data_IF_065287709518
#
_entry.id   IF_065287709518
#
_cell.length_a   1.000
_cell.length_b   1.000
_cell.length_c   1.000
_cell.angle_alpha   90.00
_cell.angle_beta   90.00
_cell.angle_gamma   90.00
#
_symmetry.space_group_name_H-M   'P 1'
#
loop_
_entity.id
_entity.type
_entity.pdbx_description
1 polymer ?
#
# COMPACT_ATOMS: atom_id res chain seq x y z
N UNK A 1 -15.27 -5.32 22.83
CA UNK A 1 -16.54 -5.36 21.56
C UNK A 1 -16.43 -4.07 21.28
N UNK A 2 -16.47 -3.92 20.15
CA UNK A 2 -16.85 -2.79 19.51
C UNK A 2 -18.09 -2.66 19.72
N UNK A 3 -18.59 -0.83 20.18
CA UNK A 3 -19.97 -0.82 20.40
C UNK A 3 -20.25 -0.44 19.02
N UNK A 4 -21.47 -0.86 18.72
CA UNK A 4 -22.59 -0.50 17.65
C UNK A 4 -22.39 1.03 17.90
N UNK A 5 -22.25 1.86 17.44
CA UNK A 5 -23.11 3.03 17.50
C UNK A 5 -23.36 3.63 15.67
N UNK A 6 -25.09 4.48 15.98
CA UNK A 6 -25.45 4.90 15.15
C UNK A 6 -24.04 6.17 14.02
N UNK A 7 -24.33 5.75 13.23
CA UNK A 7 -23.36 6.75 11.84
C UNK A 7 -24.35 7.85 11.55
N UNK A 8 -23.37 9.32 11.39
CA UNK A 8 -24.04 10.50 11.29
C UNK A 8 -24.42 10.12 9.78
N UNK A 9 -25.77 10.97 9.65
CA UNK A 9 -26.10 11.12 8.28
C UNK A 9 -25.46 11.47 6.98
N UNK A 10 -25.75 10.79 6.02
CA UNK A 10 -25.08 10.72 4.53
C UNK A 10 -25.19 12.28 4.10
N UNK A 11 -24.19 12.58 3.54
CA UNK A 11 -23.56 14.06 2.64
C UNK A 11 -23.76 13.24 1.09
N UNK A 12 -24.82 14.22 0.61
CA UNK A 12 -25.14 14.03 -0.72
C UNK A 12 -24.13 14.30 -1.69
N UNK A 13 -23.70 12.82 -2.89
CA UNK A 13 -22.80 13.68 -3.89
C UNK A 13 -23.36 13.00 -5.05
N UNK A 14 -22.54 13.00 -6.39
CA UNK A 14 -22.55 12.81 -7.47
C UNK A 14 -22.67 11.82 -8.10
N UNK A 15 -21.86 10.98 -7.22
CA UNK A 15 -21.73 9.68 -7.75
C UNK A 15 -22.70 8.68 -7.84
N UNK A 16 -22.59 7.25 -8.61
CA UNK A 16 -24.23 6.46 -8.29
C UNK A 16 -24.52 6.24 -6.88
N UNK A 17 -25.66 5.87 -7.35
CA UNK A 17 -26.28 5.32 -5.94
C UNK A 17 -25.66 3.67 -5.59
N UNK A 18 -25.23 3.25 -4.19
CA UNK A 18 -24.60 2.25 -4.31
C UNK A 18 -25.76 1.24 -5.01
N UNK A 19 -27.39 1.15 -4.45
CA UNK A 19 -28.24 0.21 -4.56
C UNK A 19 -28.30 0.23 -6.43
N UNK A 20 -28.17 0.94 -7.10
CA UNK A 20 -28.09 0.81 -8.49
C UNK A 20 -26.81 -0.16 -8.99
N UNK A 21 -25.55 0.35 -8.34
CA UNK A 21 -24.56 -0.40 -8.42
C UNK A 21 -24.67 -1.89 -7.95
N UNK A 22 -25.24 -2.06 -7.09
CA UNK A 22 -25.62 -3.45 -6.48
C UNK A 22 -26.72 -4.03 -7.69
N UNK A 23 -27.88 -3.50 -7.98
CA UNK A 23 -28.66 -3.99 -9.23
C UNK A 23 -28.07 -4.13 -10.28
N UNK A 24 -27.06 -3.42 -10.62
CA UNK A 24 -26.48 -4.02 -12.03
C UNK A 24 -25.63 -5.28 -11.83
N UNK A 25 -24.55 -5.64 -10.84
CA UNK A 25 -23.87 -6.56 -10.13
C UNK A 25 -24.90 -7.91 -10.41
N UNK A 26 -26.14 -8.01 -9.58
CA UNK A 26 -26.85 -8.46 -9.65
C UNK A 26 -27.48 -9.43 -11.13
N UNK A 27 -27.51 -8.12 -11.99
CA UNK A 27 -28.21 -8.55 -13.23
C UNK A 27 -27.49 -9.07 -13.88
N UNK A 28 -25.84 -8.76 -14.09
CA UNK A 28 -24.96 -9.34 -14.89
C UNK A 28 -24.50 -10.93 -14.36
N UNK A 29 -24.45 -10.87 -13.22
CA UNK A 29 -24.04 -12.50 -12.25
C UNK A 29 -25.83 -13.35 -12.94
N UNK A 30 -26.52 -12.60 -13.17
CA UNK A 30 -27.93 -14.24 -13.37
C UNK A 30 -27.48 -14.00 -14.62
N UNK A 31 -27.35 -13.15 -15.91
CA UNK A 31 -27.19 -13.58 -17.26
C UNK A 31 -26.04 -14.30 -16.64
N UNK A 32 -24.48 -14.45 -16.64
CA UNK A 32 -23.17 -15.64 -16.74
C UNK A 32 -23.84 -16.57 -15.74
N UNK A 33 -25.06 -16.50 -15.03
CA UNK A 33 -25.58 -17.76 -14.38
C UNK A 33 -26.02 -18.57 -15.53
N UNK A 34 -27.35 -17.45 -16.33
CA UNK A 34 -28.27 -18.21 -17.65
C UNK A 34 -27.01 -18.69 -18.73
N UNK A 35 -26.17 -17.75 -19.29
CA UNK A 35 -25.14 -18.78 -20.80
C UNK A 35 -24.46 -19.60 -19.87
N UNK A 36 -23.86 -19.26 -18.63
CA UNK A 36 -23.24 -20.92 -18.19
C UNK A 36 -24.01 -22.17 -17.85
N UNK A 37 -25.23 -22.37 -17.59
CA UNK A 37 -26.08 -23.07 -17.19
C UNK A 37 -27.59 -23.38 -18.08
N UNK A 38 -27.68 -22.58 -19.28
CA UNK A 38 -28.95 -22.21 -19.58
C UNK A 38 -30.08 -22.20 -19.67
N UNK A 39 -30.16 -21.69 -18.55
CA UNK A 39 -31.29 -21.27 -17.31
C UNK A 39 -31.36 -20.55 -16.49
N UNK A 40 -32.27 -19.38 -15.89
CA UNK A 40 -31.63 -18.66 -14.94
C UNK A 40 -31.97 -19.20 -13.50
N UNK A 41 -31.72 -18.93 -12.66
CA UNK A 41 -32.15 -19.73 -11.18
C UNK A 41 -33.13 -19.44 -10.85
N UNK A 42 -34.47 -20.65 -10.20
CA UNK A 42 -35.55 -20.81 -10.59
C UNK A 42 -35.92 -21.73 -9.05
N UNK A 43 -36.74 -21.25 -8.40
CA UNK A 43 -37.27 -22.54 -7.46
C UNK A 43 -37.60 -23.60 -7.48
N UNK A 44 -37.43 -24.88 -6.72
CA UNK A 44 -37.64 -25.90 -6.85
C UNK A 44 -37.40 -26.44 -8.09
N UNK A 45 -35.88 -26.38 -8.47
CA UNK A 45 -34.87 -26.87 -10.07
C UNK A 45 -34.36 -27.94 -9.34
N UNK A 46 -34.91 -28.94 -8.76
CA UNK A 46 -33.73 -30.28 -7.62
C UNK A 46 -32.80 -29.76 -7.19
N UNK A 47 -32.50 -29.18 -6.91
CA UNK A 47 -30.87 -28.61 -6.13
C UNK A 47 -31.17 -28.03 -4.52
N UNK A 48 -30.53 -28.53 -3.71
CA UNK A 48 -30.51 -27.96 -2.28
C UNK A 48 -29.78 -26.93 -2.04
N UNK A 49 -30.51 -25.56 -2.69
CA UNK A 49 -29.96 -24.19 -2.20
C UNK A 49 -29.13 -23.83 -1.10
N UNK A 50 -29.92 -24.59 -0.10
CA UNK A 50 -28.98 -24.37 1.36
C UNK A 50 -27.46 -24.83 1.16
N UNK A 51 -27.73 -25.84 1.01
CA UNK A 51 -25.86 -26.08 0.27
C UNK A 51 -25.22 -25.16 -0.75
N UNK A 52 -25.62 -24.44 -1.50
CA UNK A 52 -24.99 -24.00 -2.29
C UNK A 52 -24.91 -22.42 -1.42
N UNK A 53 -25.63 -22.13 -0.81
CA UNK A 53 -25.44 -20.96 -0.28
C UNK A 53 -24.21 -21.42 1.21
N UNK A 54 -24.40 -22.56 1.54
CA UNK A 54 -23.07 -22.57 2.68
C UNK A 54 -21.90 -22.93 1.68
N UNK A 55 -21.59 -23.73 0.80
CA UNK A 55 -20.36 -23.33 -0.34
C UNK A 55 -19.98 -21.94 -0.70
N UNK A 56 -20.87 -21.63 -1.15
CA UNK A 56 -20.63 -20.17 -1.88
C UNK A 56 -20.20 -18.87 -0.53
N UNK A 57 -20.81 -19.72 1.25
CA UNK A 57 -20.04 -18.57 2.31
C UNK A 57 -18.75 -19.22 2.33
N UNK A 58 -18.38 -20.74 2.35
CA UNK A 58 -17.05 -20.79 2.16
C UNK A 58 -16.28 -20.40 1.45
N UNK A 59 -16.27 -19.77 0.27
CA UNK A 59 -15.37 -19.54 -0.55
C UNK A 59 -15.45 -18.01 -0.28
N UNK A 60 -16.13 -17.68 0.38
CA UNK A 60 -15.61 -16.13 1.05
C UNK A 60 -15.05 -15.91 2.12
N UNK A 61 -15.10 -17.03 3.01
CA UNK A 61 -14.06 -17.27 3.88
C UNK A 61 -12.96 -17.73 3.72
N UNK A 62 -12.60 -18.13 2.35
CA UNK A 62 -11.11 -18.30 1.88
C UNK A 62 -10.91 -17.31 1.73
N UNK A 63 -11.70 -16.16 0.26
CA UNK A 63 -11.18 -15.11 0.13
C UNK A 63 -10.12 -13.83 1.30
N UNK A 64 -11.60 -14.46 1.92
CA UNK A 64 -10.99 -13.23 3.33
C UNK A 64 -9.74 -13.71 4.09
N UNK A 65 -9.52 -15.23 3.91
CA UNK A 65 -8.36 -15.40 4.75
C UNK A 65 -7.14 -15.50 3.39
N UNK A 66 -7.30 -15.64 2.74
CA UNK A 66 -6.06 -14.91 1.47
C UNK A 66 -5.84 -13.69 1.73
N UNK A 67 -6.65 -12.41 1.94
CA UNK A 67 -6.06 -11.51 1.57
C UNK A 67 -5.87 -11.43 3.33
N UNK A 68 -5.77 -11.65 4.67
CA UNK A 68 -5.42 -12.05 5.78
C UNK A 68 -4.10 -12.09 5.15
N UNK A 69 -3.86 -13.44 4.85
CA UNK A 69 -2.62 -14.21 4.71
C UNK A 69 -1.63 -13.02 3.89
N UNK A 70 -1.94 -12.50 2.89
CA UNK A 70 -1.18 -11.38 1.82
C UNK A 70 -1.16 -10.42 2.43
N UNK A 71 -1.41 -9.72 4.04
CA UNK A 71 -1.21 -8.77 4.69
C UNK A 71 -1.17 -7.40 4.17
N UNK A 72 -2.80 -7.82 3.18
CA UNK A 72 -3.42 -6.22 2.79
C UNK A 72 -3.37 -5.01 3.60
N UNK A 73 -3.88 -5.57 4.74
CA UNK A 73 -4.18 -4.18 5.88
C UNK A 73 -2.83 -3.72 6.31
N UNK A 74 -1.44 -4.47 6.72
CA UNK A 74 -0.37 -4.31 6.73
C UNK A 74 -0.03 -3.31 5.94
N UNK A 75 -0.17 -3.64 4.52
CA UNK A 75 0.35 -3.27 3.34
C UNK A 75 0.12 -1.77 3.00
N UNK A 76 -1.59 -1.50 3.14
CA UNK A 76 -2.28 -0.59 3.32
C UNK A 76 -1.91 0.49 4.43
N UNK A 77 -1.45 0.14 5.47
CA UNK A 77 -1.56 1.12 6.61
C UNK A 77 -0.21 1.39 6.33
N UNK A 78 1.12 0.65 5.79
CA UNK A 78 2.33 1.22 5.54
C UNK A 78 2.36 1.84 4.46
N UNK A 79 1.75 1.93 3.42
CA UNK A 79 2.10 2.95 2.43
C UNK A 79 0.91 4.11 2.51
N UNK A 80 -0.23 4.10 3.65
CA UNK A 80 -1.18 5.02 4.13
C UNK A 80 0.02 6.58 4.78
N UNK A 81 0.84 5.45 6.03
CA UNK A 81 1.84 5.81 6.62
C UNK A 81 3.13 6.07 5.79
N UNK A 82 3.71 5.66 5.13
CA UNK A 82 4.58 6.26 3.93
C UNK A 82 3.85 7.53 3.40
N UNK A 83 2.91 7.71 2.93
CA UNK A 83 2.22 9.07 2.02
C UNK A 83 2.33 10.33 3.05
N UNK A 84 1.27 9.92 4.66
CA UNK A 84 1.48 11.03 5.63
C UNK A 84 2.99 11.49 5.94
N UNK A 85 3.76 10.59 6.11
CA UNK A 85 5.16 10.93 5.82
C UNK A 85 6.02 11.73 5.22
N UNK A 86 5.27 11.66 3.92
CA UNK A 86 5.54 12.06 3.00
C UNK A 86 5.07 13.95 2.59
N UNK A 87 3.83 13.94 3.15
CA UNK A 87 3.14 15.32 3.49
C UNK A 87 3.46 16.13 4.85
N UNK A 88 4.57 15.41 5.46
CA UNK A 88 4.95 16.07 6.96
C UNK A 88 5.40 17.87 6.39
N UNK A 89 5.41 18.84 7.07
CA UNK A 89 5.83 20.10 6.96
C UNK A 89 6.71 20.36 8.21
N UNK A 90 7.63 19.92 8.26
CA UNK A 90 8.40 20.24 9.60
C UNK A 90 9.71 20.57 9.62
N UNK A 91 10.62 20.05 10.82
CA UNK A 91 12.21 20.33 10.37
C UNK A 91 12.21 18.95 10.40
N UNK A 92 13.12 18.28 9.78
CA UNK A 92 13.59 17.41 8.88
C UNK A 92 14.84 16.86 8.98
N UNK A 93 15.61 15.74 9.45
CA UNK A 93 17.04 15.49 9.35
C UNK A 93 17.63 14.38 8.19
N UNK A 94 18.90 14.39 8.04
CA UNK A 94 19.44 13.45 7.18
C UNK A 94 19.25 11.79 7.55
N UNK A 95 18.46 11.42 6.97
CA UNK A 95 18.55 9.43 7.40
C UNK A 95 19.78 9.12 6.63
N UNK A 96 20.56 8.58 7.56
CA UNK A 96 21.78 7.36 7.28
C UNK A 96 21.10 5.89 6.94
N UNK A 97 20.01 5.84 7.26
CA UNK A 97 19.37 4.55 7.50
C UNK A 97 18.40 4.96 5.95
N UNK A 98 17.76 5.71 5.52
CA UNK A 98 17.62 5.71 4.25
C UNK A 98 19.01 6.16 3.16
N UNK A 99 19.40 6.50 2.77
CA UNK A 99 20.38 6.55 2.20
C UNK A 99 20.59 4.94 1.75
N UNK A 100 21.10 4.18 3.30
CA UNK A 100 21.33 3.06 3.15
C UNK A 100 20.83 2.11 2.71
N UNK A 101 19.06 1.97 2.78
CA UNK A 101 18.01 1.50 2.51
C UNK A 101 18.25 1.11 0.45
N UNK A 102 18.32 3.15 0.07
CA UNK A 102 18.20 2.86 -1.06
C UNK A 102 19.70 1.91 -1.75
N UNK A 103 20.39 2.12 -1.34
CA UNK A 103 21.56 1.99 -2.15
C UNK A 103 21.52 0.31 -1.80
N UNK A 104 21.27 -0.40 -0.95
CA UNK A 104 20.43 -1.97 -0.78
C UNK A 104 19.83 -1.84 -1.65
N UNK A 105 18.87 -1.68 -1.88
CA UNK A 105 17.56 -1.65 -2.93
C UNK A 105 17.94 -1.33 -4.31
N UNK A 106 19.08 -0.70 -4.56
CA UNK A 106 19.48 -0.53 -6.00
C UNK A 106 21.00 -1.54 -6.45
N UNK A 107 21.08 -2.74 -5.15
CA UNK A 107 22.01 -3.86 -4.95
C UNK A 107 23.43 -3.29 -5.45
N UNK A 108 23.85 -1.99 -4.51
CA UNK A 108 25.11 -1.14 -4.79
C UNK A 108 25.52 -1.70 -3.85
N UNK A 109 27.03 -1.89 -3.65
CA UNK A 109 28.14 -1.89 -3.00
C UNK A 109 28.44 -0.42 -2.01
N UNK A 110 29.05 -0.41 -0.69
CA UNK A 110 29.25 1.41 -0.25
C UNK A 110 30.34 1.76 -1.62
N UNK A 111 30.89 0.96 -1.76
CA UNK A 111 32.40 1.67 -2.96
C UNK A 111 31.61 1.64 -4.25
N UNK A 112 31.32 1.15 -4.89
CA UNK A 112 29.95 1.34 -5.87
C UNK A 112 29.21 2.74 -5.63
N UNK A 113 28.71 3.26 -4.53
CA UNK A 113 28.03 4.08 -4.60
C UNK A 113 28.96 5.49 -4.49
N UNK A 114 30.18 5.16 -3.71
CA UNK A 114 31.15 6.10 -3.61
C UNK A 114 32.08 6.28 -4.72
N UNK A 115 32.00 5.39 -5.76
CA UNK A 115 32.23 5.74 -7.06
C UNK A 115 31.60 6.92 -8.18
N UNK A 116 30.52 6.43 -7.63
CA UNK A 116 29.50 6.98 -8.20
C UNK A 116 29.17 8.37 -7.81
N UNK A 117 29.20 8.62 -6.55
CA UNK A 117 29.18 9.78 -5.91
C UNK A 117 30.69 10.62 -6.19
N UNK A 118 31.43 10.36 -6.74
CA UNK A 118 33.08 11.10 -6.66
C UNK A 118 33.52 11.29 -5.08
N UNK A 119 32.75 10.27 -4.43
CA UNK A 119 33.71 10.77 -3.17
C UNK A 119 34.62 9.40 -2.55
N UNK A 120 35.00 9.65 -1.19
CA UNK A 120 35.78 8.14 -0.81
C UNK A 120 34.81 6.97 -0.48
N UNK A 121 35.06 6.04 -0.35
CA UNK A 121 34.08 4.76 0.19
C UNK A 121 33.63 5.24 2.22
N UNK A 122 35.10 5.78 2.13
CA UNK A 122 34.99 5.99 4.18
C UNK A 122 33.62 7.16 4.43
N UNK A 123 33.55 8.12 3.30
CA UNK A 123 32.90 9.22 3.41
C UNK A 123 31.15 8.57 3.39
N UNK A 124 31.24 7.34 2.47
CA UNK A 124 29.70 6.51 2.40
C UNK A 124 29.79 6.16 3.74
N UNK A 125 30.52 5.40 4.42
CA UNK A 125 30.15 4.50 5.30
C UNK A 125 30.12 5.88 6.88
N UNK A 126 31.22 6.92 6.89
CA UNK A 126 30.43 8.08 7.96
C UNK A 126 28.91 8.55 7.39
N UNK A 127 28.52 8.95 6.46
CA UNK A 127 27.37 8.55 6.21
C UNK A 127 25.84 8.36 6.54
N UNK A 128 26.38 6.55 6.56
CA UNK A 128 25.59 5.83 6.24
C UNK A 128 26.05 4.66 8.18
N UNK A 129 26.79 5.63 9.07
CA UNK A 129 26.49 5.58 10.21
C UNK A 129 26.22 6.71 11.00
N UNK A 130 25.60 7.68 10.41
CA UNK A 130 25.79 9.25 11.04
C UNK A 130 26.30 9.96 11.62
N UNK A 131 27.48 9.95 11.21
CA UNK A 131 28.92 10.08 11.45
C UNK A 131 29.17 11.74 11.44
N UNK A 132 28.33 12.00 9.71
CA UNK A 132 28.54 13.13 8.78
C UNK A 132 27.20 13.02 7.83
N UNK A 133 27.17 14.27 7.14
CA UNK A 133 25.87 14.08 6.19
C UNK A 133 26.34 14.67 4.95
N UNK A 134 26.04 13.93 3.85
CA UNK A 134 26.22 14.09 2.38
C UNK A 134 25.91 15.58 2.32
N UNK A 135 26.01 16.54 1.17
CA UNK A 135 26.25 17.86 1.19
C UNK A 135 24.68 17.55 0.10
N UNK A 136 24.24 18.77 -0.13
CA UNK A 136 22.89 18.68 -1.37
C UNK A 136 23.17 18.25 -2.28
N UNK A 137 24.23 18.66 -2.77
CA UNK A 137 25.05 18.19 -4.34
C UNK A 137 24.73 16.80 -3.83
N UNK A 138 25.80 15.89 -3.61
CA UNK A 138 25.86 14.58 -3.36
C UNK A 138 24.54 14.06 -2.92
N UNK A 139 23.51 14.32 -2.35
CA UNK A 139 22.31 14.04 -2.16
C UNK A 139 21.14 14.08 -3.82
N UNK A 140 21.39 15.02 -4.08
CA UNK A 140 21.02 15.46 -5.66
C UNK A 140 21.09 14.09 -6.87
N UNK A 141 22.44 13.97 -6.61
CA UNK A 141 23.50 12.87 -7.53
C UNK A 141 22.67 11.74 -7.01
N UNK A 142 22.71 10.92 -5.57
CA UNK A 142 21.81 9.86 -5.21
C UNK A 142 20.53 9.87 -5.93
N UNK A 143 19.78 10.99 -5.78
CA UNK A 143 18.39 10.88 -5.75
C UNK A 143 17.99 10.35 -7.41
N UNK A 144 19.22 11.44 -8.28
CA UNK A 144 19.07 10.75 -9.25
C UNK A 144 19.35 9.19 -9.69
N UNK A 145 20.64 8.89 -9.15
CA UNK A 145 21.40 6.97 -9.34
C UNK A 145 19.95 6.36 -8.77
N UNK A 146 19.53 6.82 -7.73
CA UNK A 146 18.47 5.47 -7.31
C UNK A 146 16.91 5.67 -7.84
N UNK A 147 16.63 6.56 -8.97
CA UNK A 147 15.56 7.01 -9.47
C UNK A 147 14.43 7.42 -8.29
N UNK A 148 14.95 8.18 -7.16
CA UNK A 148 13.92 8.23 -5.66
C UNK A 148 13.96 10.31 -5.29
N UNK A 149 12.90 10.13 -4.55
CA UNK A 149 12.81 11.82 -4.18
C UNK A 149 13.55 12.33 -3.42
N UNK A 150 14.38 13.29 -3.17
CA UNK A 150 15.44 13.64 -2.01
C UNK A 150 15.09 13.77 -0.75
N UNK A 151 13.59 13.80 -0.86
CA UNK A 151 12.90 13.94 0.53
C UNK A 151 13.32 12.16 1.22
N UNK A 152 13.41 11.12 0.36
CA UNK A 152 13.31 9.94 0.65
C UNK A 152 14.60 9.75 1.38
N UNK A 153 15.51 10.70 1.56
CA UNK A 153 16.65 10.84 2.30
C UNK A 153 16.78 11.36 3.90
N UNK A 154 15.19 11.72 3.73
CA UNK A 154 14.89 12.73 4.89
C UNK A 154 14.22 12.32 6.11
N UNK A 155 13.80 12.16 7.04
CA UNK A 155 13.50 11.60 8.49
C UNK A 155 12.74 12.85 9.14
N UNK A 156 11.58 12.68 9.76
CA UNK A 156 11.21 13.84 10.23
C UNK A 156 11.92 13.87 11.76
N UNK A 157 12.30 14.81 12.33
CA UNK A 157 13.47 15.16 13.35
C UNK A 157 12.07 14.39 14.48
N UNK A 158 12.85 13.21 15.84
CA UNK A 158 11.93 12.96 16.44
C UNK A 158 12.33 13.64 17.96
N UNK A 159 11.66 14.53 18.32
CA UNK A 159 11.94 15.62 19.48
C UNK A 159 12.40 16.81 18.65
N UNK A 160 11.08 17.84 18.12
CA UNK A 160 10.91 18.94 17.86
C UNK A 160 10.57 19.69 19.46
N UNK A 161 10.96 20.60 19.96
CA UNK A 161 11.09 21.23 21.60
C UNK A 161 9.30 21.63 21.34
#
# INVERSE_FOLDING_TARGET
>A
MAEIKDQPPPVPNTREASWDLVLQDIKDRDKIGQERYGTRLQPLNGRDTLVDLYQELLDAVVYARTLIAEGWRERAMAAEQKLAARSYVGPVAFSSDGLRQQRIAAKMSQGALADHLEVSRNTVIAWESGKSEPSASKLAMAATLFVCHIADFFEPLKNAP
#
